data_IF_176271327625
#
_entry.id   IF_176271327625
#
_cell.length_a   1.000
_cell.length_b   1.000
_cell.length_c   1.000
_cell.angle_alpha   90.00
_cell.angle_beta   90.00
_cell.angle_gamma   90.00
#
_symmetry.space_group_name_H-M   'P 1'
#
loop_
_entity.id
_entity.type
_entity.pdbx_description
1 polymer ?
#
# COMPACT_ATOMS: atom_id res chain seq x y z
N UNK A 1 12.03 -6.49 22.43
CA UNK A 1 10.69 -6.44 21.65
C UNK A 1 9.52 -6.93 22.59
N UNK A 2 8.56 -6.05 22.97
CA UNK A 2 7.59 -6.47 23.53
C UNK A 2 6.98 -7.44 23.81
N UNK A 3 6.08 -8.14 24.76
CA UNK A 3 5.31 -9.60 24.45
C UNK A 3 4.49 -9.40 23.15
N UNK A 4 4.46 -10.64 22.79
CA UNK A 4 3.24 -11.02 21.85
C UNK A 4 1.85 -10.82 22.48
N UNK A 5 1.77 -10.38 23.39
CA UNK A 5 0.21 -9.87 23.99
C UNK A 5 -0.32 -8.54 23.77
N UNK A 6 1.41 -7.86 24.24
CA UNK A 6 1.53 -6.42 23.97
C UNK A 6 0.98 -5.53 22.42
N UNK A 7 1.81 -6.48 21.16
CA UNK A 7 1.19 -6.51 19.90
C UNK A 7 -0.03 -6.85 19.67
N UNK A 8 -0.25 -8.18 20.09
CA UNK A 8 -2.03 -8.29 20.24
C UNK A 8 -2.85 -7.63 20.55
N UNK A 9 -2.68 -6.57 21.23
CA UNK A 9 -3.88 -5.84 22.04
C UNK A 9 -3.10 -4.26 21.09
N UNK A 10 -1.79 -4.13 20.59
CA UNK A 10 -2.02 -2.62 20.24
C UNK A 10 -2.75 -3.08 18.63
N UNK A 11 -2.19 -4.04 17.88
CA UNK A 11 -3.06 -4.40 16.41
C UNK A 11 -4.75 -4.30 16.73
N UNK A 12 -4.96 -4.26 17.88
CA UNK A 12 -6.93 -4.45 18.18
C UNK A 12 -7.29 -3.06 18.69
N UNK A 13 -6.64 -1.62 18.40
CA UNK A 13 -6.88 -0.57 18.57
C UNK A 13 -6.99 -0.43 20.32
N UNK A 14 -6.93 -1.19 21.77
CA UNK A 14 -6.91 -1.28 22.66
C UNK A 14 -6.30 -0.37 23.39
N UNK A 15 -7.26 0.74 24.11
CA UNK A 15 -6.69 1.81 24.84
C UNK A 15 -5.61 1.81 25.69
N UNK A 16 -5.42 0.49 26.23
CA UNK A 16 -4.74 -0.17 27.26
C UNK A 16 -3.61 -0.33 26.32
N UNK A 17 -3.54 -0.38 25.59
CA UNK A 17 -1.96 -0.66 25.00
C UNK A 17 -1.08 0.67 24.36
N UNK A 18 -1.75 1.74 24.70
CA UNK A 18 -1.36 3.57 24.84
C UNK A 18 -0.04 3.68 25.89
N UNK A 19 0.23 2.52 26.90
CA UNK A 19 1.00 2.86 27.37
C UNK A 19 2.29 1.55 27.43
N UNK A 20 2.68 0.61 26.39
CA UNK A 20 2.91 -0.81 26.59
C UNK A 20 4.28 -0.60 25.79
N UNK A 21 5.39 -0.88 25.55
CA UNK A 21 6.31 -0.67 24.61
C UNK A 21 6.45 -0.68 23.51
N UNK A 22 5.67 -1.47 22.64
CA UNK A 22 5.07 -0.66 21.87
C UNK A 22 4.67 0.60 21.32
N UNK A 23 3.91 1.08 22.06
CA UNK A 23 3.42 2.10 22.28
C UNK A 23 4.41 3.41 22.14
N UNK A 24 5.34 3.34 23.22
CA UNK A 24 6.76 3.86 23.22
C UNK A 24 7.49 3.54 22.01
N UNK A 25 7.88 2.76 21.18
CA UNK A 25 8.58 2.62 20.05
C UNK A 25 7.48 3.22 19.18
N UNK A 26 6.16 3.08 18.92
CA UNK A 26 5.79 3.95 18.30
C UNK A 26 5.65 5.22 18.23
N UNK A 27 5.54 5.54 18.82
CA UNK A 27 5.75 7.50 19.46
C UNK A 27 7.38 7.60 18.82
N UNK A 28 8.29 6.60 19.10
CA UNK A 28 9.79 7.30 18.62
C UNK A 28 9.61 7.31 17.37
N UNK A 29 8.92 5.99 16.91
CA UNK A 29 8.88 6.18 14.73
C UNK A 29 7.95 7.38 14.67
N UNK A 30 7.14 7.68 15.05
CA UNK A 30 5.74 8.55 14.49
C UNK A 30 6.53 10.22 15.22
N UNK A 31 7.28 10.03 15.65
CA UNK A 31 8.32 11.59 16.10
C UNK A 31 9.08 11.73 14.55
N UNK A 32 9.82 10.50 14.18
CA UNK A 32 10.72 10.59 13.31
C UNK A 32 10.09 10.82 11.97
N UNK A 33 8.47 10.35 11.54
CA UNK A 33 8.09 10.41 10.60
C UNK A 33 7.61 11.44 10.48
N UNK A 34 7.44 12.01 11.64
CA UNK A 34 6.89 13.66 11.58
C UNK A 34 7.82 14.68 10.90
N UNK A 35 8.76 14.32 11.81
CA UNK A 35 10.07 15.17 11.17
C UNK A 35 10.43 14.75 9.85
N UNK A 36 10.33 13.88 9.22
CA UNK A 36 10.52 13.46 7.69
C UNK A 36 9.32 13.65 7.22
N UNK A 37 8.24 14.01 7.36
CA UNK A 37 7.30 14.33 6.50
C UNK A 37 7.30 15.77 6.37
N UNK A 38 6.97 15.76 4.76
CA UNK A 38 7.30 17.10 4.07
C UNK A 38 5.77 18.32 4.99
N UNK A 39 6.76 19.05 5.23
CA UNK A 39 5.42 20.49 5.60
C UNK A 39 5.11 20.81 4.23
N UNK A 40 3.74 21.01 3.95
CA UNK A 40 3.07 21.52 2.44
C UNK A 40 3.10 22.79 2.61
N UNK A 41 3.16 23.56 3.66
CA UNK A 41 3.18 25.24 4.16
C UNK A 41 4.45 25.47 4.01
N UNK A 42 5.69 24.97 4.05
CA UNK A 42 6.65 25.70 4.15
C UNK A 42 7.60 25.07 2.66
N UNK A 43 7.08 24.65 1.56
CA UNK A 43 7.62 23.67 0.53
C UNK A 43 9.01 23.22 0.95
N UNK A 44 9.41 22.56 -0.62
CA UNK A 44 10.60 22.15 -0.36
C UNK A 44 11.75 22.75 -0.45
N UNK A 45 11.68 23.77 0.68
CA UNK A 45 13.06 24.59 1.45
C UNK A 45 14.17 23.62 1.32
N UNK A 46 15.15 23.21 0.52
CA UNK A 46 16.42 22.35 0.88
C UNK A 46 17.00 23.50 2.30
N UNK A 47 16.80 22.80 3.58
CA UNK A 47 17.74 23.03 4.64
C UNK A 47 18.84 23.72 4.67
N UNK A 48 19.20 24.71 3.84
CA UNK A 48 21.10 25.26 4.12
C UNK A 48 21.35 25.14 5.50
N UNK A 49 22.21 24.15 5.59
CA UNK A 49 22.92 23.58 6.73
C UNK A 49 24.01 24.59 7.20
N UNK A 50 23.22 26.24 6.52
CA UNK A 50 24.01 27.32 7.22
C UNK A 50 23.05 27.37 8.94
N UNK A 51 23.44 26.99 9.60
CA UNK A 51 23.21 27.03 11.05
C UNK A 51 22.65 28.73 11.67
N UNK A 52 21.67 29.05 11.31
CA UNK A 52 20.70 30.20 11.84
C UNK A 52 20.84 29.61 13.23
N UNK A 53 21.93 30.15 14.14
CA UNK A 53 21.42 30.15 15.57
C UNK A 53 20.06 31.23 15.55
N UNK A 54 19.78 29.66 16.87
CA UNK A 54 18.48 30.19 17.59
C UNK A 54 18.28 31.81 18.16
N UNK A 55 17.50 32.68 17.97
CA UNK A 55 17.63 34.15 18.37
C UNK A 55 18.05 33.77 19.69
N UNK A 56 19.10 34.13 20.33
CA UNK A 56 19.69 34.11 21.49
C UNK A 56 18.88 35.44 22.45
N UNK A 57 17.56 35.10 22.46
CA UNK A 57 17.04 36.59 23.52
C UNK A 57 17.12 35.88 24.40
N UNK A 58 17.62 37.16 25.35
CA UNK A 58 18.49 37.59 26.26
C UNK A 58 17.27 37.55 27.69
N UNK A 59 17.73 36.75 28.44
CA UNK A 59 16.72 36.73 29.57
C UNK A 59 16.12 38.13 30.09
N UNK A 60 16.58 39.13 29.95
CA UNK A 60 16.16 40.26 30.67
C UNK A 60 15.31 41.37 28.83
N UNK A 61 14.85 40.35 28.10
CA UNK A 61 14.24 40.55 26.87
C UNK A 61 13.01 40.97 26.54
N UNK A 62 12.26 41.65 25.70
CA UNK A 62 10.82 41.99 25.65
C UNK A 62 10.57 40.10 25.10
N UNK A 63 9.19 39.69 25.99
CA UNK A 63 8.80 38.70 25.91
C UNK A 63 8.18 38.54 24.07
N UNK A 64 8.48 37.34 23.58
CA UNK A 64 8.12 37.63 22.02
C UNK A 64 6.71 36.77 21.83
N UNK A 65 6.01 36.67 23.24
CA UNK A 65 4.62 36.14 22.93
C UNK A 65 3.56 37.40 23.28
N UNK A 66 4.65 38.65 22.99
CA UNK A 66 3.68 40.07 22.81
C UNK A 66 3.02 40.37 24.31
N UNK A 67 3.72 39.92 25.52
CA UNK A 67 2.65 39.97 26.80
C UNK A 67 3.31 41.86 27.46
N UNK A 68 4.30 42.26 26.66
CA UNK A 68 5.36 43.27 27.05
C UNK A 68 6.16 43.27 28.48
N UNK A 69 6.11 41.84 28.69
CA UNK A 69 7.39 41.37 30.23
C UNK A 69 8.25 41.26 30.01
N UNK A 70 9.72 41.18 30.72
CA UNK A 70 10.42 40.42 30.14
C UNK A 70 10.45 38.61 30.24
N UNK A 71 11.57 38.30 29.24
CA UNK A 71 11.35 37.06 28.87
C UNK A 71 11.00 36.27 30.41
N UNK A 72 12.28 36.57 31.51
CA UNK A 72 12.71 35.76 32.80
C UNK A 72 11.10 35.61 33.84
N UNK A 73 10.31 36.85 33.49
CA UNK A 73 9.03 37.13 33.74
C UNK A 73 7.76 36.86 33.53
N UNK A 74 8.13 35.96 32.11
CA UNK A 74 7.07 35.37 31.80
C UNK A 74 7.25 33.37 31.10
N UNK A 75 8.00 32.94 30.70
CA UNK A 75 8.33 31.74 30.68
C UNK A 75 9.65 31.01 31.28
N UNK A 76 10.61 32.22 32.01
CA UNK A 76 11.30 31.25 32.95
C UNK A 76 11.39 31.47 34.07
N UNK A 77 10.16 31.82 34.91
CA UNK A 77 9.66 32.22 36.24
C UNK A 77 8.83 31.67 36.51
N UNK A 78 7.76 30.77 36.08
CA UNK A 78 6.76 29.78 35.91
C UNK A 78 7.69 28.03 35.61
N UNK A 79 7.62 27.34 36.92
CA UNK A 79 7.63 26.34 36.97
C UNK A 79 6.37 25.88 36.74
N UNK A 80 6.25 26.30 34.90
CA UNK A 80 5.55 25.23 34.51
C UNK A 80 6.00 23.68 33.92
N UNK A 81 5.97 23.03 34.60
CA UNK A 81 6.68 21.37 34.00
C UNK A 81 5.76 21.19 32.22
N UNK A 82 6.66 21.79 31.36
CA UNK A 82 6.46 22.02 30.31
C UNK A 82 5.94 20.29 30.12
N UNK A 83 4.94 20.27 29.75
CA UNK A 83 4.46 18.77 29.76
C UNK A 83 3.98 19.18 27.94
N UNK A 84 5.54 18.11 27.04
CA UNK A 84 5.50 18.38 25.55
C UNK A 84 4.24 16.85 25.64
N UNK A 85 3.18 17.27 25.57
CA UNK A 85 2.42 16.36 24.97
C UNK A 85 1.90 15.96 23.83
N UNK A 86 2.82 15.24 23.34
CA UNK A 86 2.73 14.52 21.49
C UNK A 86 1.26 13.97 21.64
N UNK A 87 0.08 14.98 20.60
CA UNK A 87 -0.99 14.23 20.06
C UNK A 87 -0.97 12.66 20.22
N UNK A 88 -2.35 12.28 20.12
CA UNK A 88 -2.47 10.81 19.95
C UNK A 88 -2.11 10.87 18.39
N UNK A 89 -1.01 9.62 17.53
CA UNK A 89 -0.94 9.32 16.35
C UNK A 89 -2.20 9.95 15.45
N UNK A 90 -1.63 10.31 14.14
CA UNK A 90 -3.11 10.53 13.44
C UNK A 90 -3.60 9.11 13.07
N UNK A 91 -4.79 8.65 12.45
CA UNK A 91 -4.90 7.14 11.43
C UNK A 91 -3.85 7.32 9.94
N UNK A 92 -3.57 7.82 9.88
CA UNK A 92 -2.80 6.76 8.78
C UNK A 92 -1.42 7.07 9.32
N UNK A 93 -0.66 7.51 10.09
CA UNK A 93 0.76 7.33 11.32
C UNK A 93 0.39 5.72 11.98
N UNK A 94 -0.36 5.69 12.27
CA UNK A 94 -1.29 4.22 12.79
C UNK A 94 -1.04 3.17 11.61
N UNK A 95 -1.78 3.48 10.67
CA UNK A 95 -1.79 2.53 9.50
C UNK A 95 -0.68 1.99 9.01
N UNK A 96 0.57 3.16 8.65
CA UNK A 96 1.84 3.07 8.09
C UNK A 96 3.04 2.41 9.13
N UNK A 97 2.24 2.74 10.89
CA UNK A 97 3.06 1.51 11.71
C UNK A 97 2.53 0.47 11.57
N UNK A 98 1.46 0.26 11.67
CA UNK A 98 1.03 -1.18 11.07
C UNK A 98 0.89 -2.27 10.39
N UNK A 99 1.25 -1.53 9.15
CA UNK A 99 1.78 -2.61 8.07
C UNK A 99 3.47 -2.98 8.72
N UNK A 100 4.11 -1.79 8.90
CA UNK A 100 5.66 -2.04 9.47
C UNK A 100 5.89 -3.08 10.12
N UNK A 101 4.74 -2.75 11.37
CA UNK A 101 5.20 -3.96 12.64
C UNK A 101 4.61 -5.47 12.03
N UNK A 102 3.82 -5.37 10.86
CA UNK A 102 3.37 -6.71 11.13
C UNK A 102 4.12 -7.11 10.01
N UNK A 103 4.91 -6.33 8.93
CA UNK A 103 5.76 -7.48 8.46
C UNK A 103 7.30 -7.46 8.73
N UNK A 104 7.62 -6.96 10.18
CA UNK A 104 8.85 -7.22 10.30
C UNK A 104 8.29 -8.45 11.77
N UNK A 105 7.09 -8.83 11.97
CA UNK A 105 6.84 -9.81 13.08
C UNK A 105 7.13 -11.42 12.24
N UNK A 106 7.04 -12.50 13.41
CA UNK A 106 7.12 -13.76 12.85
C UNK A 106 5.84 -14.16 13.09
N UNK A 107 5.68 -15.13 11.79
CA UNK A 107 4.62 -15.91 11.64
C UNK A 107 3.95 -16.56 13.51
N UNK A 108 4.57 -16.94 14.05
CA UNK A 108 4.07 -17.60 15.22
C UNK A 108 3.87 -16.52 16.25
N UNK A 109 4.08 -14.87 16.05
CA UNK A 109 3.94 -13.40 16.90
C UNK A 109 2.23 -13.20 15.84
N UNK A 110 1.89 -13.58 14.56
CA UNK A 110 0.72 -13.19 13.81
C UNK A 110 -0.11 -14.30 14.50
N UNK A 111 0.07 -15.21 15.25
CA UNK A 111 -0.91 -16.68 15.20
C UNK A 111 -1.61 -16.40 16.67
N UNK A 112 -0.91 -15.62 17.64
CA UNK A 112 -1.41 -14.94 18.33
C UNK A 112 -2.38 -13.85 18.73
N UNK A 113 -1.91 -12.82 17.62
CA UNK A 113 -3.29 -11.97 17.51
C UNK A 113 -4.75 -12.48 17.57
N UNK A 114 -5.48 -12.02 17.97
CA UNK A 114 -7.08 -12.30 17.87
C UNK A 114 -7.67 -11.55 17.26
N UNK A 115 -7.69 -12.43 15.81
CA UNK A 115 -8.35 -11.63 14.86
C UNK A 115 -9.97 -11.02 15.27
N UNK A 116 -10.72 -11.29 16.02
CA UNK A 116 -11.87 -10.55 16.29
C UNK A 116 -11.92 -9.16 16.63
N UNK A 117 -10.77 -8.93 17.07
CA UNK A 117 -10.27 -7.84 17.89
C UNK A 117 -9.47 -6.40 16.66
N UNK A 118 -8.84 -7.38 15.55
CA UNK A 118 -7.85 -6.72 14.72
C UNK A 118 -8.90 -6.02 13.99
N UNK A 119 -7.86 -5.06 13.57
CA UNK A 119 -8.36 -3.47 12.41
C UNK A 119 -8.20 -4.26 11.36
N UNK A 120 -8.98 -3.87 10.35
CA UNK A 120 -9.34 -4.42 9.05
C UNK A 120 -7.49 -4.14 8.31
N UNK A 121 -7.31 -2.96 8.44
CA UNK A 121 -5.89 -2.74 7.87
C UNK A 121 -4.71 -3.62 8.51
N UNK A 122 -4.90 -4.19 10.44
CA UNK A 122 -3.90 -4.70 10.53
C UNK A 122 -4.49 -6.54 10.15
N UNK A 123 -5.39 -7.19 9.72
CA UNK A 123 -5.99 -8.06 9.12
C UNK A 123 -5.77 -8.47 7.56
N UNK A 124 -5.38 -7.22 6.63
CA UNK A 124 -5.16 -7.29 5.40
C UNK A 124 -3.59 -7.27 5.44
N UNK A 125 -2.32 -6.51 6.61
CA UNK A 125 -1.47 -6.84 6.15
C UNK A 125 -1.05 -8.17 7.01
N UNK A 126 -1.75 -8.74 7.37
CA UNK A 126 -1.49 -10.06 8.04
C UNK A 126 -1.58 -11.26 6.68
N UNK A 127 -2.68 -10.62 5.98
CA UNK A 127 -2.67 -11.39 4.78
C UNK A 127 -1.90 -11.93 3.71
N UNK A 128 -1.09 -10.55 3.76
CA UNK A 128 -0.17 -10.47 2.68
C UNK A 128 1.01 -11.36 3.41
N UNK A 129 1.06 -10.78 4.21
CA UNK A 129 2.08 -11.44 5.38
C UNK A 129 2.48 -13.12 5.29
N UNK A 130 1.38 -13.43 5.11
CA UNK A 130 0.77 -14.99 5.47
C UNK A 130 1.46 -15.67 3.83
N UNK A 131 0.66 -14.48 2.87
CA UNK A 131 0.67 -14.97 1.46
C UNK A 131 2.40 -15.34 0.98
N UNK A 132 2.89 -13.93 1.47
CA UNK A 132 4.61 -14.00 1.14
C UNK A 132 5.22 -15.17 1.68
N UNK A 133 4.67 -15.96 2.57
CA UNK A 133 5.46 -17.12 3.19
C UNK A 133 4.62 -18.30 2.92
N UNK A 134 3.90 -18.19 2.15
CA UNK A 134 3.51 -19.65 1.44
C UNK A 134 2.18 -19.76 2.19
N UNK A 135 1.29 -19.27 3.18
CA UNK A 135 -0.20 -19.59 3.12
C UNK A 135 -0.88 -18.87 3.15
N UNK A 136 -1.01 -19.31 1.74
CA UNK A 136 -2.45 -18.84 0.94
C UNK A 136 -3.89 -19.15 1.38
N UNK A 137 -3.81 -20.51 2.10
CA UNK A 137 -5.18 -20.60 2.87
C UNK A 137 -5.65 -19.51 4.00
N UNK A 138 -4.43 -19.38 5.19
CA UNK A 138 -4.35 -18.59 5.74
C UNK A 138 -4.74 -16.86 5.18
N UNK A 139 -4.23 -16.69 4.06
CA UNK A 139 -4.16 -15.10 3.58
C UNK A 139 -5.45 -15.25 2.98
N UNK A 140 -6.17 -16.11 2.18
CA UNK A 140 -7.70 -16.20 2.25
C UNK A 140 -8.74 -15.92 3.14
N UNK A 141 -8.52 -16.94 4.06
CA UNK A 141 -9.46 -16.60 5.58
C UNK A 141 -9.48 -15.59 5.78
N UNK A 142 -8.01 -14.33 5.97
CA UNK A 142 -8.27 -13.21 6.72
C UNK A 142 -9.01 -12.39 5.38
N UNK A 143 -8.59 -12.26 4.20
CA UNK A 143 -8.47 -11.23 3.03
C UNK A 143 -10.36 -11.59 3.27
N UNK A 144 -10.94 -12.62 2.94
CA UNK A 144 -12.49 -12.57 2.45
C UNK A 144 -12.95 -12.68 4.21
N UNK A 145 -12.77 -12.83 5.43
CA UNK A 145 -13.40 -11.67 6.81
C UNK A 145 -13.25 -10.48 6.49
N UNK A 146 -12.63 -9.66 5.50
CA UNK A 146 -12.14 -7.72 5.89
C UNK A 146 -13.40 -7.93 4.28
N UNK A 147 -13.32 -8.38 3.43
CA UNK A 147 -14.03 -8.35 2.38
C UNK A 147 -15.24 -8.34 2.10
N UNK A 148 -16.04 -9.41 3.75
CA UNK A 148 -17.62 -9.53 3.52
C UNK A 148 -18.34 -8.43 4.83
N UNK A 149 -17.40 -7.80 5.77
CA UNK A 149 -17.68 -6.88 6.31
C UNK A 149 -17.91 -5.58 6.13
N UNK A 150 -18.12 -4.56 6.71
CA UNK A 150 -18.76 -3.51 6.26
C UNK A 150 -17.51 -2.69 6.28
N UNK A 151 -17.20 -1.89 4.68
CA UNK A 151 -16.20 -1.88 4.13
C UNK A 151 -15.69 -0.43 4.86
N UNK A 152 -15.56 0.18 6.13
CA UNK A 152 -15.80 1.56 6.45
C UNK A 152 -14.10 1.97 7.17
N UNK A 153 -13.07 1.14 6.66
CA UNK A 153 -11.45 2.16 6.83
C UNK A 153 -10.97 2.70 5.62
N UNK A 154 -11.17 4.16 5.82
CA UNK A 154 -11.22 4.83 4.82
C UNK A 154 -9.87 5.10 4.08
N UNK A 155 -8.78 3.94 4.68
CA UNK A 155 -7.59 3.80 4.66
C UNK A 155 -7.12 2.48 3.33
N UNK A 156 -7.95 1.69 3.43
CA UNK A 156 -8.03 0.47 2.57
C UNK A 156 -8.31 0.76 1.51
N UNK A 157 -6.92 0.60 0.45
CA UNK A 157 -7.54 0.86 -1.24
C UNK A 157 -9.03 -0.56 -1.55
N UNK A 158 -9.60 -0.17 -1.10
CA UNK A 158 -10.61 -1.95 -1.25
C UNK A 158 -10.37 -2.17 -2.70
N UNK A 159 -10.33 -1.54 -3.90
CA UNK A 159 -9.82 -1.83 -5.37
C UNK A 159 -8.78 -2.64 -5.15
N UNK A 160 -7.24 -2.62 -4.58
CA UNK A 160 -6.83 -2.85 -4.24
C UNK A 160 -6.94 -4.62 -4.11
N UNK A 161 -7.32 -4.52 -3.09
CA UNK A 161 -7.71 -5.78 -2.12
C UNK A 161 -8.95 -6.81 -2.63
N UNK A 162 -9.72 -6.21 -3.25
CA UNK A 162 -10.36 -7.09 -4.11
C UNK A 162 -9.67 -7.94 -5.25
N UNK A 163 -8.55 -6.80 -5.78
CA UNK A 163 -7.54 -7.95 -7.16
C UNK A 163 -6.89 -8.95 -6.63
N UNK A 164 -6.41 -8.45 -5.35
CA UNK A 164 -5.88 -9.46 -4.38
C UNK A 164 -6.35 -10.81 -4.27
N UNK A 165 -7.48 -10.31 -3.38
CA UNK A 165 -7.83 -11.65 -3.18
C UNK A 165 -8.60 -12.87 -4.53
N UNK A 166 -8.80 -12.12 -5.56
CA UNK A 166 -9.44 -12.71 -6.42
C UNK A 166 -7.75 -13.91 -7.73
N UNK A 167 -7.25 -13.18 -7.59
CA UNK A 167 -5.65 -13.33 -7.45
C UNK A 167 -5.25 -14.48 -7.13
N UNK A 168 -5.55 -14.36 -5.74
CA UNK A 168 -4.90 -15.32 -4.69
C UNK A 168 -5.83 -16.26 -4.86
N UNK A 169 -7.27 -16.29 -5.27
CA UNK A 169 -7.97 -17.46 -5.30
C UNK A 169 -7.73 -18.69 -6.48
N UNK A 170 -6.85 -17.69 -7.60
CA UNK A 170 -6.80 -18.59 -8.84
C UNK A 170 -5.09 -19.23 -8.71
N UNK A 171 -4.41 -18.48 -8.07
CA UNK A 171 -3.13 -19.23 -7.42
C UNK A 171 -3.43 -20.32 -6.23
N UNK A 172 -4.54 -20.89 -5.82
CA UNK A 172 -5.00 -22.06 -4.83
C UNK A 172 -5.92 -22.28 -5.55
N UNK A 173 -5.89 -22.34 -7.13
CA UNK A 173 -6.94 -23.13 -7.98
C UNK A 173 -8.29 -23.27 -7.29
N UNK A 174 -9.02 -22.13 -7.72
CA UNK A 174 -10.15 -22.02 -6.64
C UNK A 174 -10.78 -20.56 -7.74
N UNK A 175 -9.92 -20.86 -9.25
CA UNK A 175 -10.51 -19.87 -9.97
C UNK A 175 -12.43 -19.08 -10.43
N UNK A 176 -12.95 -20.45 -10.47
CA UNK A 176 -14.67 -20.32 -9.96
C UNK A 176 -14.72 -19.82 -8.72
N UNK A 177 -14.42 -19.30 -7.58
CA UNK A 177 -14.70 -18.66 -6.74
C UNK A 177 -14.39 -17.30 -6.58
N UNK A 178 -13.18 -17.27 -6.93
CA UNK A 178 -12.72 -15.89 -7.36
C UNK A 178 -13.30 -14.86 -8.84
N UNK A 179 -14.00 -15.66 -9.65
CA UNK A 179 -15.36 -15.62 -10.83
C UNK A 179 -16.29 -15.22 -10.07
N UNK A 180 -16.92 -16.03 -9.11
CA UNK A 180 -18.20 -15.83 -8.60
C UNK A 180 -17.82 -14.43 -7.63
N UNK A 181 -17.20 -14.20 -6.99
CA UNK A 181 -16.56 -13.32 -6.48
C UNK A 181 -16.73 -11.85 -6.87
N UNK A 182 -15.94 -11.59 -8.02
CA UNK A 182 -15.71 -10.72 -8.68
C UNK A 182 -16.90 -10.22 -9.42
N UNK A 183 -17.74 -11.28 -10.19
CA UNK A 183 -19.17 -11.06 -10.51
C UNK A 183 -20.45 -10.50 -10.19
N UNK A 184 -20.14 -11.03 -7.97
CA UNK A 184 -20.86 -10.84 -7.09
C UNK A 184 -20.89 -9.11 -6.81
N UNK A 185 -19.47 -8.94 -6.76
CA UNK A 185 -18.71 -7.43 -6.73
C UNK A 185 -19.38 -6.47 -7.70
N UNK A 186 -19.35 -6.84 -8.86
CA UNK A 186 -20.04 -5.97 -9.78
C UNK A 186 -22.14 -5.76 -10.04
N UNK A 187 -22.38 -6.57 -9.68
CA UNK A 187 -23.25 -6.52 -9.62
C UNK A 187 -24.05 -5.39 -7.76
N UNK A 188 -23.15 -5.73 -6.89
CA UNK A 188 -23.29 -5.15 -5.99
C UNK A 188 -21.84 -4.05 -5.15
N UNK A 189 -21.48 -3.45 -5.49
CA UNK A 189 -20.35 -2.41 -5.90
C UNK A 189 -20.28 -1.73 -4.60
N UNK A 190 -19.19 -2.46 -3.60
CA UNK A 190 -19.26 -1.02 -2.33
C UNK A 190 -17.81 -1.07 -2.07
N UNK A 191 -18.00 0.75 -2.16
CA UNK A 191 -16.52 1.37 -2.12
C UNK A 191 -15.88 1.60 -3.42
N UNK A 192 -16.18 0.58 -4.34
CA UNK A 192 -15.55 0.49 -5.56
C UNK A 192 -16.63 1.18 -6.65
N UNK A 193 -16.29 1.43 -8.02
CA UNK A 193 -17.34 1.43 -8.63
C UNK A 193 -17.31 0.45 -9.71
N UNK A 194 -18.06 0.25 -10.31
CA UNK A 194 -18.88 -1.08 -11.29
C UNK A 194 -17.65 -1.07 -11.97
N UNK A 195 -17.33 0.03 -13.38
CA UNK A 195 -15.89 0.05 -13.99
C UNK A 195 -14.89 -0.47 -13.50
N UNK A 196 -14.65 -0.10 -12.35
CA UNK A 196 -12.90 -0.71 -11.39
C UNK A 196 -13.24 -2.51 -11.22
N UNK A 197 -14.79 -2.83 -10.81
CA UNK A 197 -14.81 -3.81 -10.99
C UNK A 197 -14.60 -5.02 -12.55
N UNK A 198 -15.04 -4.09 -12.88
CA UNK A 198 -15.00 -4.50 -14.91
C UNK A 198 -13.25 -4.46 -15.20
N UNK A 199 -12.72 -3.72 -14.66
CA UNK A 199 -11.54 -3.99 -15.00
C UNK A 199 -10.38 -5.17 -14.32
N UNK A 200 -11.11 -5.83 -13.19
CA UNK A 200 -10.26 -6.64 -12.40
C UNK A 200 -10.85 -8.12 -13.31
N UNK A 201 -12.26 -8.18 -13.86
CA UNK A 201 -12.80 -9.28 -14.32
C UNK A 201 -12.33 -9.49 -15.60
N UNK A 202 -12.19 -8.17 -16.18
CA UNK A 202 -11.02 -8.13 -17.66
C UNK A 202 -9.79 -9.10 -17.33
N UNK A 203 -9.05 -8.22 -16.65
CA UNK A 203 -7.70 -9.08 -16.31
C UNK A 203 -7.81 -10.37 -15.89
N UNK A 204 -8.92 -10.83 -15.01
CA UNK A 204 -9.10 -12.27 -14.47
C UNK A 204 -9.18 -12.97 -15.59
N UNK A 205 -10.13 -12.94 -16.71
CA UNK A 205 -10.26 -13.64 -17.80
C UNK A 205 -9.08 -13.35 -18.65
N UNK A 206 -8.30 -12.36 -18.59
CA UNK A 206 -7.12 -12.21 -20.19
C UNK A 206 -6.36 -13.41 -18.97
N UNK A 207 -5.80 -13.35 -18.02
CA UNK A 207 -4.66 -14.73 -17.39
C UNK A 207 -5.45 -15.70 -17.69
N UNK A 208 -6.65 -16.48 -17.86
CA UNK A 208 -7.21 -17.62 -17.54
C UNK A 208 -7.22 -17.61 -19.19
N UNK A 209 -7.05 -16.72 -20.21
CA UNK A 209 -6.83 -17.03 -21.48
C UNK A 209 -8.17 -16.61 -22.43
N UNK A 210 -9.62 -16.77 -21.29
CA UNK A 210 -10.39 -16.56 -21.98
C UNK A 210 -10.79 -15.33 -22.59
N UNK A 211 -10.45 -15.29 -24.04
CA UNK A 211 -11.02 -13.79 -24.56
C UNK A 211 -12.23 -13.63 -24.78
N UNK A 212 -13.04 -14.40 -24.71
CA UNK A 212 -14.37 -14.00 -25.32
C UNK A 212 -14.94 -12.58 -24.01
N UNK A 213 -14.68 -13.46 -22.77
CA UNK A 213 -14.95 -13.13 -21.53
C UNK A 213 -14.47 -11.77 -21.53
N UNK A 214 -12.86 -11.89 -21.41
CA UNK A 214 -12.48 -10.58 -21.35
C UNK A 214 -12.95 -9.04 -22.18
N UNK A 215 -13.08 -9.71 -23.84
CA UNK A 215 -13.62 -8.65 -24.26
C UNK A 215 -14.64 -8.29 -23.78
N UNK A 216 -15.17 -8.49 -23.52
CA UNK A 216 -16.81 -8.49 -23.04
C UNK A 216 -16.69 -7.05 -21.72
N UNK A 217 -15.53 -7.74 -20.63
CA UNK A 217 -15.29 -7.39 -19.37
C UNK A 217 -14.86 -5.85 -19.70
N UNK A 218 -13.51 -5.98 -20.60
CA UNK A 218 -12.93 -4.61 -21.35
C UNK A 218 -13.74 -3.85 -21.77
N UNK A 219 -14.63 -3.98 -22.62
CA UNK A 219 -15.79 -2.96 -23.43
C UNK A 219 -16.57 -2.57 -21.96
N UNK A 220 -17.04 -3.37 -21.33
CA UNK A 220 -17.92 -2.76 -19.96
C UNK A 220 -17.06 -1.50 -18.97
N UNK A 221 -15.93 -2.10 -18.58
CA UNK A 221 -14.62 -0.82 -18.06
C UNK A 221 -14.50 0.39 -18.96
N UNK A 222 -14.23 0.31 -20.71
CA UNK A 222 -14.25 1.13 -21.23
C UNK A 222 -15.33 2.10 -21.14
N UNK A 223 -16.62 1.82 -21.22
CA UNK A 223 -17.79 2.60 -21.55
C UNK A 223 -18.09 3.40 -20.03
N UNK A 224 -17.41 2.83 -19.08
CA UNK A 224 -17.40 3.59 -17.23
C UNK A 224 -16.68 4.39 -17.66
N UNK A 225 -15.64 4.54 -17.80
CA UNK A 225 -14.42 5.56 -17.91
C UNK A 225 -13.67 5.45 -19.14
N UNK A 226 -14.51 6.20 -20.31
CA UNK A 226 -13.30 6.18 -21.61
C UNK A 226 -12.33 6.91 -21.07
N UNK A 227 -11.85 7.64 -20.25
CA UNK A 227 -10.25 8.19 -20.40
C UNK A 227 -9.71 7.72 -19.19
N UNK A 228 -10.04 6.50 -18.87
CA UNK A 228 -8.94 5.93 -17.96
C UNK A 228 -8.04 5.10 -18.82
N UNK A 229 -6.32 5.48 -18.86
CA UNK A 229 -5.54 4.63 -19.38
C UNK A 229 -5.25 3.21 -19.67
N UNK A 230 -5.86 2.82 -17.95
CA UNK A 230 -5.65 1.65 -17.55
C UNK A 230 -6.86 0.61 -18.61
N UNK A 231 -7.50 1.24 -18.43
CA UNK A 231 -8.79 0.49 -19.73
C UNK A 231 -8.05 0.11 -21.16
N UNK A 232 -7.41 1.32 -21.99
CA UNK A 232 -6.98 0.85 -23.09
C UNK A 232 -5.41 0.17 -22.68
N UNK A 233 -4.98 -0.13 -21.41
CA UNK A 233 -3.77 -0.81 -21.25
C UNK A 233 -4.38 -2.33 -21.31
N UNK A 234 -5.87 -2.62 -20.36
CA UNK A 234 -6.07 -4.08 -20.53
C UNK A 234 -6.60 -4.52 -21.68
N UNK A 235 -7.43 -3.01 -22.32
CA UNK A 235 -7.42 -3.55 -24.38
C UNK A 235 -6.15 -3.76 -24.81
N UNK A 236 -5.49 -3.77 -25.30
CA UNK A 236 -3.92 -3.29 -25.23
C UNK A 236 -3.57 -5.18 -25.12
N UNK A 237 -3.85 -5.41 -23.68
CA UNK A 237 -2.77 -6.75 -23.31
C UNK A 237 -3.94 -7.70 -23.89
N UNK A 238 -4.68 -7.58 -24.00
CA UNK A 238 -6.44 -8.97 -24.57
C UNK A 238 -5.94 -8.90 -25.99
N UNK A 239 -5.68 -7.91 -26.91
CA UNK A 239 -5.30 -7.99 -28.01
C UNK A 239 -3.85 -7.99 -28.65
N UNK A 240 -3.07 -8.19 -27.65
CA UNK A 240 -1.55 -8.50 -27.54
C UNK A 240 -2.00 -10.61 -27.33
N UNK A 241 -2.55 -10.45 -26.24
CA UNK A 241 -2.84 -12.29 -25.99
C UNK A 241 -3.27 -12.88 -27.28
N UNK A 242 -4.02 -11.71 -28.21
CA UNK A 242 -4.99 -12.97 -29.85
C UNK A 242 -4.07 -12.68 -30.79
N UNK A 243 -2.29 -11.95 -30.53
CA UNK A 243 -1.45 -11.56 -31.36
C UNK A 243 -1.80 -10.76 -32.20
N UNK A 244 -3.21 -9.64 -32.06
CA UNK A 244 -2.94 -8.98 -32.86
C UNK A 244 -2.32 -7.14 -32.80
N UNK A 245 -0.84 -7.71 -33.10
CA UNK A 245 0.31 -6.88 -32.72
C UNK A 245 -0.46 -5.08 -33.37
N UNK A 246 -1.31 -4.73 -34.55
CA UNK A 246 -0.98 -3.65 -34.69
C UNK A 246 -2.21 -2.96 -33.60
N UNK A 247 -3.84 -3.72 -33.38
CA UNK A 247 -4.28 -3.44 -32.36
C UNK A 247 -4.12 -2.98 -31.33
N UNK A 248 -2.91 -3.96 -30.91
CA UNK A 248 -2.47 -4.05 -29.47
C UNK A 248 -1.97 -2.07 -29.39
N UNK A 249 -0.49 -2.29 -30.04
CA UNK A 249 0.28 -0.62 -30.51
C UNK A 249 -0.81 0.19 -30.10
N UNK A 250 -1.84 0.27 -30.88
CA UNK A 250 -3.06 1.36 -31.01
C UNK A 250 -3.35 1.11 -29.43
N UNK A 251 -3.60 0.61 -28.84
CA UNK A 251 -4.12 0.68 -28.13
C UNK A 251 -3.81 1.12 -26.31
N UNK A 252 -2.10 0.30 -26.21
CA UNK A 252 -0.90 0.93 -25.58
C UNK A 252 -0.77 2.59 -25.94
N UNK A 253 -0.76 2.94 -27.46
CA UNK A 253 -0.21 4.05 -27.28
C UNK A 253 -1.60 5.31 -26.85
N UNK A 254 -2.57 4.92 -27.03
CA UNK A 254 -3.81 5.32 -26.25
C UNK A 254 -3.70 5.47 -24.97
N UNK A 255 -3.30 4.37 -24.21
CA UNK A 255 -3.02 4.55 -23.04
C UNK A 255 -1.77 5.39 -22.24
N UNK A 256 -0.38 5.15 -23.11
CA UNK A 256 -0.12 6.69 -22.81
C UNK A 256 0.23 8.08 -23.03
N UNK A 257 -0.65 8.47 -24.49
CA UNK A 257 -1.79 9.72 -24.55
C UNK A 257 -2.59 10.11 -23.31
N UNK A 258 -3.62 8.95 -23.05
CA UNK A 258 -4.21 9.12 -21.86
C UNK A 258 -3.21 9.51 -20.67
N UNK A 259 -2.35 9.29 -20.16
CA UNK A 259 -1.57 9.43 -18.87
C UNK A 259 -1.04 10.75 -19.18
N UNK A 260 -0.73 11.40 -20.29
CA UNK A 260 0.02 12.87 -20.14
C UNK A 260 -0.70 13.37 -19.29
N UNK A 261 -2.24 13.52 -18.84
CA UNK A 261 -2.87 14.22 -18.49
C UNK A 261 -2.77 13.90 -16.80
N UNK A 262 -2.22 13.41 -16.00
CA UNK A 262 -1.91 12.97 -14.79
C UNK A 262 -0.62 13.79 -14.02
N UNK A 263 -0.78 13.36 -12.57
CA UNK A 263 0.73 13.72 -12.32
C UNK A 263 1.65 12.72 -12.25
N UNK A 264 3.29 13.45 -12.41
CA UNK A 264 4.15 12.63 -12.57
C UNK A 264 4.40 11.28 -11.59
N UNK A 265 3.94 11.54 -10.39
CA UNK A 265 3.98 10.73 -9.15
C UNK A 265 3.03 8.95 -9.55
N UNK A 266 1.69 9.45 -9.86
CA UNK A 266 0.56 8.25 -10.68
C UNK A 266 0.77 7.78 -11.69
N UNK A 267 1.94 8.74 -12.71
CA UNK A 267 2.06 7.99 -14.28
C UNK A 267 3.49 7.33 -14.00
N UNK A 268 4.36 7.33 -13.22
CA UNK A 268 5.66 6.41 -12.90
C UNK A 268 5.62 4.53 -12.44
N UNK A 269 4.50 4.59 -12.06
CA UNK A 269 4.89 3.04 -12.33
C UNK A 269 3.44 2.35 -13.80
N UNK A 270 2.32 3.02 -13.94
CA UNK A 270 1.59 2.82 -15.61
C UNK A 270 2.78 3.01 -16.69
N UNK A 271 3.22 3.99 -16.55
CA UNK A 271 4.35 4.39 -17.73
C UNK A 271 5.42 3.00 -18.01
N UNK A 272 6.30 2.57 -16.73
CA UNK A 272 7.01 1.61 -17.30
C UNK A 272 6.34 0.32 -17.78
N UNK A 273 4.81 -0.07 -17.09
CA UNK A 273 4.33 -1.29 -17.52
C UNK A 273 3.63 -0.98 -18.84
N UNK A 274 3.08 0.21 -19.70
CA UNK A 274 2.44 0.65 -20.81
C UNK A 274 3.72 0.79 -21.67
N UNK A 275 5.01 1.73 -21.70
CA UNK A 275 6.06 1.17 -22.61
C UNK A 275 6.57 0.06 -22.80
N UNK A 276 6.79 -0.73 -21.35
CA UNK A 276 7.41 -2.33 -21.80
C UNK A 276 6.65 -2.65 -22.86
N UNK A 277 5.05 -3.14 -22.47
CA UNK A 277 4.16 -3.68 -23.02
C UNK A 277 4.04 -3.15 -24.76
N UNK A 278 3.87 -1.87 -25.15
CA UNK A 278 4.12 -1.17 -26.41
C UNK A 278 5.60 -1.40 -27.31
N UNK A 279 6.20 -1.70 -26.39
CA UNK A 279 7.47 -1.91 -27.15
C UNK A 279 7.61 -3.33 -27.64
N UNK A 280 7.48 -4.41 -26.57
CA UNK A 280 6.83 -5.74 -27.03
C UNK A 280 6.21 -6.01 -28.22
N UNK A 281 4.80 -5.11 -28.08
CA UNK A 281 3.60 -5.15 -29.14
C UNK A 281 4.33 -5.10 -30.59
N UNK A 282 5.35 -3.95 -30.46
CA UNK A 282 5.85 -3.24 -31.50
C UNK A 282 7.07 -4.32 -32.28
N UNK A 283 7.35 -5.69 -31.41
CA UNK A 283 8.72 -6.35 -32.30
C UNK A 283 7.98 -7.49 -31.80
N UNK A 284 6.35 -7.73 -31.56
CA UNK A 284 5.71 -8.72 -31.62
C UNK A 284 6.20 -10.08 -31.21
N UNK A 285 6.90 -9.70 -29.72
CA UNK A 285 7.03 -10.52 -28.54
C UNK A 285 6.03 -10.78 -27.86
N UNK A 286 5.83 -12.04 -27.26
CA UNK A 286 4.54 -12.07 -26.27
C UNK A 286 5.26 -11.31 -24.77
N UNK A 287 4.03 -11.33 -24.12
CA UNK A 287 4.29 -10.37 -23.02
C UNK A 287 4.65 -11.75 -21.93
N UNK A 288 5.96 -11.69 -20.81
CA UNK A 288 6.14 -12.61 -20.50
C UNK A 288 5.51 -12.91 -19.45
N UNK A 289 5.53 -14.03 -18.76
CA UNK A 289 4.93 -14.22 -17.41
C UNK A 289 5.92 -13.90 -16.31
N UNK A 290 5.74 -12.75 -15.25
CA UNK A 290 6.72 -12.27 -14.30
C UNK A 290 7.13 -13.86 -13.68
N UNK A 291 8.03 -13.75 -13.46
CA UNK A 291 9.08 -15.20 -13.31
C UNK A 291 8.19 -15.49 -11.83
N UNK A 292 8.09 -16.15 -11.26
CA UNK A 292 7.35 -16.38 -10.02
C UNK A 292 9.15 -16.46 -8.94
N UNK A 293 8.83 -15.46 -8.38
CA UNK A 293 9.54 -15.35 -7.24
C UNK A 293 9.76 -16.04 -6.38
N UNK A 294 10.81 -17.53 -6.57
CA UNK A 294 10.88 -18.24 -5.58
C UNK A 294 12.42 -19.18 -6.43
N UNK A 295 13.59 -18.55 -5.44
CA UNK A 295 14.06 -19.31 -4.79
C UNK A 295 15.56 -19.32 -6.22
N UNK A 296 16.57 -18.33 -6.10
CA UNK A 296 18.00 -19.38 -6.84
C UNK A 296 19.12 -18.20 -5.14
N UNK A 297 18.57 -19.23 -4.21
CA UNK A 297 19.81 -19.50 -3.20
C UNK A 297 20.61 -20.35 -3.69
N UNK A 298 20.89 -20.38 -4.86
CA UNK A 298 22.12 -21.48 -5.36
C UNK A 298 23.48 -21.50 -4.48
N UNK A 299 23.95 -22.45 -3.72
CA UNK A 299 24.84 -22.72 -3.41
C UNK A 299 26.10 -22.67 -3.97
N UNK A 300 27.28 -22.17 -3.28
CA UNK A 300 28.19 -22.59 -3.96
C UNK A 300 29.24 -22.99 -2.62
N UNK A 301 29.45 -24.21 -2.56
CA UNK A 301 29.83 -24.79 -1.86
C UNK A 301 31.63 -24.48 -2.54
N UNK A 302 32.20 -23.67 -1.42
CA UNK A 302 34.17 -24.23 -1.67
C UNK A 302 34.91 -24.14 -0.19
N UNK A 303 35.16 -25.31 -0.15
CA UNK A 303 36.14 -26.27 0.40
C UNK A 303 37.43 -25.50 -0.05
N UNK A 304 37.87 -24.93 1.02
CA UNK A 304 39.74 -24.77 0.47
C UNK A 304 40.12 -24.78 1.61
N UNK A 305 40.13 -25.78 1.95
CA UNK A 305 41.63 -26.41 2.55
C UNK A 305 42.59 -25.84 2.29
N UNK A 306 43.02 -25.35 3.88
CA UNK A 306 44.58 -24.25 3.95
C UNK A 306 45.06 -25.57 4.87
N UNK A 307 46.12 -26.00 4.92
CA UNK A 307 47.21 -26.51 6.20
C UNK A 307 48.25 -26.43 5.34
N UNK A 308 49.37 -25.78 5.69
CA UNK A 308 50.74 -26.65 6.33
C UNK A 308 50.98 -26.17 7.28
#
# INVERSE_FOLDING_TARGET
MGDAEDLARWLADDPEAHQGPFWKWFLHFAERLMDMAPDPERGFVVRDRRTAQPPRIGRNDVCPCGSGKKFKQCHLGQESTVSWKLGSPTPAIRAMATSRLIHECSLETLDRVPRDKASAMALTEMAATYHGHGQIEMALELLSSVLRDERDDPYLLWDYWIARYAEWLVEAAREKEGEQFLLDEYDHPRKVTQWQVAQKLAAFYIDLGDTENADTWVNVAMEGNPGNPFNHYLKGMLQHHVESWDAAVASYTQAEQLMADFRDEEKMYMNQLVSESLERARNHQPLEDEPDDATDQDGDDRVQDQTP
#
